data_IF_642194510502
#
_entry.id   IF_642194510502
#
_cell.length_a   1.000
_cell.length_b   1.000
_cell.length_c   1.000
_cell.angle_alpha   90.00
_cell.angle_beta   90.00
_cell.angle_gamma   90.00
#
_symmetry.space_group_name_H-M   'P 1'
#
loop_
_entity.id
_entity.type
_entity.pdbx_description
1 polymer ?
#
# COMPACT_ATOMS: atom_id res chain seq x y z
N UNK A 1 3.25 -5.59 -13.92
CA UNK A 1 4.61 -5.30 -13.26
C UNK A 1 5.31 -3.75 -13.74
N UNK A 2 5.63 -2.85 -12.87
CA UNK A 2 6.10 -1.88 -12.97
C UNK A 2 7.83 -2.00 -13.01
N UNK A 3 8.63 -0.59 -13.48
CA UNK A 3 9.84 -0.37 -13.47
C UNK A 3 10.90 -1.64 -14.29
N UNK A 4 9.82 -2.50 -15.14
CA UNK A 4 10.38 -3.60 -15.86
C UNK A 4 11.87 -2.96 -16.39
N UNK A 5 11.99 -2.07 -17.11
CA UNK A 5 13.40 -1.72 -17.61
C UNK A 5 14.85 -1.51 -16.60
N UNK A 6 14.30 -1.78 -15.61
CA UNK A 6 15.34 -1.72 -14.58
C UNK A 6 15.20 -2.63 -13.47
N UNK A 7 14.31 -3.10 -13.22
CA UNK A 7 14.39 -4.68 -12.12
C UNK A 7 13.93 -6.21 -12.78
N UNK A 8 13.65 -5.86 -14.08
CA UNK A 8 13.71 -7.88 -14.83
C UNK A 8 12.18 -7.42 -15.59
N UNK A 9 11.66 -8.57 -16.45
CA UNK A 9 10.66 -8.67 -17.24
C UNK A 9 9.96 -9.57 -16.34
N UNK A 10 10.32 -10.67 -15.48
CA UNK A 10 9.47 -11.75 -14.79
C UNK A 10 9.20 -10.72 -13.33
N UNK A 11 8.35 -11.40 -12.71
CA UNK A 11 8.08 -11.74 -11.80
C UNK A 11 9.08 -11.71 -10.13
N UNK A 12 9.86 -13.31 -10.63
CA UNK A 12 10.48 -13.64 -9.83
C UNK A 12 11.95 -12.25 -9.70
N UNK A 13 12.45 -12.18 -10.91
CA UNK A 13 13.81 -11.19 -11.29
C UNK A 13 13.41 -9.88 -10.45
N UNK A 14 11.91 -9.03 -10.65
CA UNK A 14 11.74 -8.07 -9.27
C UNK A 14 11.89 -8.63 -8.51
N UNK A 15 11.13 -9.48 -7.59
CA UNK A 15 11.33 -9.68 -6.45
C UNK A 15 12.30 -10.40 -5.80
N UNK A 16 13.32 -10.87 -6.30
CA UNK A 16 14.83 -10.86 -6.53
C UNK A 16 15.67 -9.55 -6.06
N UNK A 17 15.15 -8.45 -7.05
CA UNK A 17 15.89 -7.13 -6.67
C UNK A 17 15.61 -6.44 -5.56
N UNK A 18 14.34 -6.43 -5.21
CA UNK A 18 13.61 -6.25 -3.63
C UNK A 18 13.74 -7.43 -2.40
N UNK A 19 14.14 -8.19 -2.85
CA UNK A 19 14.80 -8.86 -2.06
C UNK A 19 16.27 -8.43 -1.48
N UNK A 20 16.71 -7.65 -2.36
CA UNK A 20 18.26 -7.20 -1.59
C UNK A 20 18.19 -6.68 -0.69
N UNK A 21 16.85 -5.96 -0.22
CA UNK A 21 17.51 -5.30 1.03
C UNK A 21 17.12 -5.93 2.27
N UNK A 22 16.99 -7.24 2.22
CA UNK A 22 16.83 -8.47 3.55
C UNK A 22 18.61 -8.70 3.93
N UNK A 23 18.11 -7.97 5.43
CA UNK A 23 19.71 -8.24 6.01
C UNK A 23 19.83 -9.31 6.91
N UNK A 24 20.91 -9.64 7.50
CA UNK A 24 20.97 -11.14 8.18
C UNK A 24 20.39 -11.16 9.42
N UNK A 25 20.14 -11.78 9.87
CA UNK A 25 18.53 -11.50 10.99
C UNK A 25 17.88 -10.82 11.53
N UNK A 26 17.56 -10.14 10.31
CA UNK A 26 16.52 -9.01 10.63
C UNK A 26 15.34 -9.83 9.85
N UNK A 27 14.11 -9.51 10.89
CA UNK A 27 12.11 -10.01 10.37
C UNK A 27 12.25 -9.17 9.05
N UNK A 28 11.68 -10.17 8.40
CA UNK A 28 11.19 -9.64 6.78
C UNK A 28 9.88 -9.76 6.93
N UNK A 29 9.10 -8.11 6.98
CA UNK A 29 7.66 -8.69 7.17
C UNK A 29 7.01 -8.66 5.10
N UNK A 30 6.19 -9.57 4.76
CA UNK A 30 5.83 -9.77 3.12
C UNK A 30 4.80 -9.81 3.58
N UNK A 31 3.69 -8.19 2.60
CA UNK A 31 2.81 -8.44 2.48
C UNK A 31 2.00 -9.62 1.06
N UNK A 32 0.88 -9.37 1.11
CA UNK A 32 0.15 -10.03 -0.47
C UNK A 32 1.25 -10.58 -1.25
N UNK A 33 1.20 -11.78 -1.75
CA UNK A 33 2.16 -12.10 -2.80
C UNK A 33 1.84 -13.03 -3.51
N UNK A 34 1.95 -12.78 -4.89
CA UNK A 34 1.70 -14.09 -5.53
C UNK A 34 2.81 -15.39 -5.17
N UNK A 35 2.74 -16.60 -5.18
CA UNK A 35 3.69 -17.95 -4.66
C UNK A 35 4.95 -17.45 -5.39
N UNK A 36 5.35 -17.33 -6.64
CA UNK A 36 6.74 -17.10 -7.44
C UNK A 36 7.37 -16.02 -6.43
N UNK A 37 6.68 -14.91 -5.94
CA UNK A 37 7.26 -13.67 -5.77
C UNK A 37 7.49 -14.33 -4.41
N UNK A 38 7.01 -14.65 -3.56
CA UNK A 38 7.07 -15.31 -1.62
C UNK A 38 7.97 -16.34 -1.87
N UNK A 39 8.00 -16.98 -3.01
CA UNK A 39 9.43 -18.02 -2.89
C UNK A 39 10.52 -17.30 -2.71
N UNK A 40 10.87 -16.14 -3.70
CA UNK A 40 12.32 -15.73 -3.86
C UNK A 40 12.43 -14.89 -2.50
N UNK A 41 11.46 -14.22 -1.82
CA UNK A 41 11.58 -13.91 -0.68
C UNK A 41 12.29 -14.57 0.52
N UNK A 42 11.28 -15.82 0.59
CA UNK A 42 11.86 -16.98 1.80
C UNK A 42 13.48 -17.49 1.38
N UNK A 43 13.48 -17.78 -0.21
CA UNK A 43 14.91 -18.17 -0.25
C UNK A 43 16.06 -17.52 -0.15
N UNK A 44 15.61 -16.03 -0.03
CA UNK A 44 17.02 -14.98 0.22
C UNK A 44 16.70 -14.71 1.71
N UNK A 45 15.52 -14.99 2.30
CA UNK A 45 15.54 -14.24 3.61
C UNK A 45 15.91 -15.87 4.39
N UNK A 46 15.95 -16.97 4.26
CA UNK A 46 16.52 -18.46 4.81
C UNK A 46 18.09 -18.24 4.35
N UNK A 47 18.55 -17.75 3.10
CA UNK A 47 19.98 -17.86 3.02
C UNK A 47 20.44 -16.24 4.44
N UNK A 48 19.63 -15.92 4.04
CA UNK A 48 20.31 -14.32 5.14
C UNK A 48 20.32 -14.63 6.72
N UNK A 49 19.02 -15.89 6.85
CA UNK A 49 19.21 -16.05 8.29
C UNK A 49 17.84 -15.11 8.70
N UNK A 50 17.27 -14.95 7.71
CA UNK A 50 16.22 -13.59 8.49
C UNK A 50 14.56 -14.27 8.66
N UNK A 51 14.09 -14.07 9.97
CA UNK A 51 12.88 -14.68 10.41
C UNK A 51 11.46 -14.11 9.18
N UNK A 52 10.94 -14.65 8.17
CA UNK A 52 10.21 -14.13 7.14
C UNK A 52 8.72 -13.81 7.91
N UNK A 53 7.97 -12.95 8.08
CA UNK A 53 6.50 -12.79 8.43
C UNK A 53 5.92 -12.48 7.32
N UNK A 54 4.88 -13.25 6.98
CA UNK A 54 4.51 -13.44 5.61
C UNK A 54 2.60 -13.17 5.59
N UNK A 55 2.28 -11.69 5.19
CA UNK A 55 0.46 -12.52 4.78
C UNK A 55 0.24 -13.51 4.76
N UNK A 56 -1.01 -13.85 5.65
CA UNK A 56 -1.78 -14.93 5.67
C UNK A 56 -0.78 -16.40 5.93
N UNK A 57 -0.17 -16.28 6.21
CA UNK A 57 0.62 -17.25 7.33
C UNK A 57 1.11 -17.01 8.73
N UNK A 58 1.65 -15.59 8.84
CA UNK A 58 2.01 -15.57 10.03
C UNK A 58 1.16 -14.14 10.42
N UNK A 59 0.61 -13.40 9.63
CA UNK A 59 -0.44 -12.46 10.03
C UNK A 59 -1.32 -12.09 9.19
N UNK A 60 -2.31 -11.76 9.13
CA UNK A 60 -3.94 -11.27 8.64
C UNK A 60 -4.06 -10.05 8.99
N UNK A 61 -4.78 -9.29 7.94
CA UNK A 61 -5.36 -7.87 8.40
C UNK A 61 -6.67 -7.95 7.45
N UNK A 62 -7.95 -7.33 7.89
CA UNK A 62 -8.99 -7.19 7.05
C UNK A 62 -10.05 -5.89 7.19
N UNK A 63 -10.82 -5.68 6.52
CA UNK A 63 -11.86 -4.05 7.26
C UNK A 63 -13.15 -5.32 7.15
N UNK A 64 -13.17 -5.19 8.84
CA UNK A 64 -14.63 -5.97 9.27
C UNK A 64 -15.57 -4.78 10.20
N UNK A 65 -16.81 -4.63 9.42
CA UNK A 65 -17.47 -3.90 10.68
C UNK A 65 -17.60 -2.55 10.56
N UNK A 66 -16.55 -1.44 9.64
CA UNK A 66 -15.62 -0.41 9.64
C UNK A 66 -14.46 -0.10 10.40
N UNK A 67 -13.68 -1.40 10.50
CA UNK A 67 -12.87 -1.17 11.10
C UNK A 67 -11.66 -1.58 10.78
N UNK A 68 -10.73 -1.54 11.17
CA UNK A 68 -9.03 -2.41 10.51
C UNK A 68 -8.93 -4.00 11.91
N UNK A 69 -8.88 -5.24 11.25
CA UNK A 69 -8.90 -6.29 12.50
C UNK A 69 -8.04 -6.79 11.78
N UNK A 70 -6.69 -6.75 12.67
CA UNK A 70 -5.33 -7.26 12.77
C UNK A 70 -4.88 -8.52 13.19
N UNK A 71 -4.67 -9.80 12.97
CA UNK A 71 -4.04 -10.99 13.59
C UNK A 71 -2.82 -11.49 13.41
N UNK A 72 -1.99 -11.79 14.63
CA UNK A 72 -0.78 -12.66 14.50
C UNK A 72 -0.09 -13.59 15.54
N UNK A 73 0.62 -14.02 15.46
CA UNK A 73 0.47 -15.01 16.71
C UNK A 73 0.46 -13.89 18.74
N UNK A 74 0.83 -13.11 18.09
CA UNK A 74 0.67 -11.85 19.55
C UNK A 74 -0.62 -11.59 20.12
N UNK A 75 -1.67 -12.49 19.39
CA UNK A 75 -3.45 -12.13 19.05
C UNK A 75 -3.82 -10.89 18.04
N UNK A 76 -5.02 -10.57 18.48
CA UNK A 76 -5.99 -9.73 17.16
C UNK A 76 -5.80 -8.45 17.98
N UNK A 77 -5.86 -7.32 17.36
CA UNK A 77 -6.02 -5.88 17.31
C UNK A 77 -6.85 -5.62 16.45
N UNK A 78 -8.13 -4.78 17.11
CA UNK A 78 -9.16 -3.96 16.53
C UNK A 78 -9.07 -2.38 16.45
N UNK A 79 -8.26 -1.99 15.60
CA UNK A 79 -7.91 -0.67 15.44
C UNK A 79 -9.37 0.09 14.69
N UNK A 80 -8.90 1.71 14.45
CA UNK A 80 -9.22 2.31 13.72
C UNK A 80 -9.06 2.14 12.08
N UNK A 81 -10.06 2.30 10.97
CA UNK A 81 -9.74 2.46 10.00
C UNK A 81 -8.51 3.34 9.68
N UNK A 82 -7.36 2.41 8.29
CA UNK A 82 -6.09 4.05 8.05
C UNK A 82 -7.40 5.18 7.71
N UNK A 83 -6.51 6.19 8.12
CA UNK A 83 -6.59 7.69 7.59
C UNK A 83 -6.11 7.84 5.79
N UNK A 84 -5.49 6.85 5.70
CA UNK A 84 -5.59 7.43 3.88
C UNK A 84 -6.39 6.40 3.61
N UNK A 85 -6.39 6.95 2.18
CA UNK A 85 -8.16 6.72 1.56
C UNK A 85 -7.66 5.67 0.65
N UNK A 86 -8.80 4.28 0.57
CA UNK A 86 -8.16 3.51 -0.40
C UNK A 86 -8.49 2.15 0.17
N UNK A 87 -8.86 1.15 -0.02
CA UNK A 87 -9.23 -0.41 0.07
C UNK A 87 -7.75 -0.83 -0.13
N UNK A 88 -6.91 -0.49 -0.57
CA UNK A 88 -4.94 -0.87 -0.30
C UNK A 88 -5.02 -0.59 1.05
N UNK A 89 -4.98 0.17 1.49
CA UNK A 89 -4.52 0.86 2.90
C UNK A 89 -4.67 0.16 3.96
N UNK A 90 -5.57 -0.92 3.72
CA UNK A 90 -6.42 -2.10 5.11
C UNK A 90 -4.42 -2.92 4.87
N UNK A 91 -4.11 -3.08 3.56
CA UNK A 91 -3.02 -4.12 3.22
C UNK A 91 -1.90 -3.64 3.96
N UNK A 92 -1.89 -2.23 3.46
CA UNK A 92 -0.40 -1.39 4.21
C UNK A 92 -0.51 -1.11 5.21
N UNK A 93 -1.67 -1.15 6.15
CA UNK A 93 -1.47 -0.61 6.96
C UNK A 93 -1.20 -2.11 8.20
N UNK A 94 -1.69 -3.15 7.71
CA UNK A 94 -1.29 -4.69 7.89
C UNK A 94 0.46 -4.88 8.55
N UNK A 95 1.16 -4.27 7.07
CA UNK A 95 2.03 -4.75 6.65
C UNK A 95 2.86 -3.49 7.67
N UNK A 96 2.58 -2.61 8.05
CA UNK A 96 3.28 -2.04 9.16
C UNK A 96 2.87 -1.93 10.54
N UNK A 97 1.88 -2.83 11.34
CA UNK A 97 1.69 -3.10 12.18
C UNK A 97 2.29 -4.44 12.10
N UNK A 98 2.48 -5.41 11.43
CA UNK A 98 3.18 -6.44 11.12
C UNK A 98 4.92 -6.13 11.61
N UNK A 99 5.26 -5.21 10.88
CA UNK A 99 6.50 -4.39 11.22
C UNK A 99 6.84 -3.79 12.80
N UNK A 100 5.67 -3.13 13.04
CA UNK A 100 5.57 -2.54 14.73
C UNK A 100 5.55 -3.46 16.14
N UNK A 101 4.67 -4.58 15.28
CA UNK A 101 4.75 -6.14 16.46
C UNK A 101 6.26 -6.58 16.27
N UNK A 102 6.84 -6.92 15.38
CA UNK A 102 8.09 -7.66 15.22
C UNK A 102 9.47 -6.28 15.70
N UNK A 103 9.03 -5.23 15.94
CA UNK A 103 10.11 -4.09 16.95
C UNK A 103 9.63 -3.97 18.31
N UNK A 104 8.47 -4.70 18.73
CA UNK A 104 8.30 -4.72 20.44
C UNK A 104 7.09 -3.52 20.40
N UNK A 105 6.17 -2.47 19.32
CA UNK A 105 5.92 -1.96 19.50
C UNK A 105 4.45 -2.32 20.22
N UNK A 106 3.70 -1.07 20.97
CA UNK A 106 2.85 -1.93 21.39
C UNK A 106 1.03 -1.38 20.83
N UNK A 107 0.03 -2.04 21.14
CA UNK A 107 -1.09 -1.03 20.31
C UNK A 107 -1.62 -0.07 19.99
N UNK A 108 -1.04 0.78 21.07
CA UNK A 108 -1.55 2.75 21.01
C UNK A 108 -0.20 2.93 19.88
N UNK A 109 0.69 2.27 19.69
CA UNK A 109 1.65 2.58 18.51
C UNK A 109 0.97 2.18 17.34
N UNK A 110 0.49 1.05 17.12
CA UNK A 110 0.21 0.67 15.97
C UNK A 110 -1.70 1.57 15.57
N UNK A 111 -1.94 2.04 16.51
CA UNK A 111 -3.23 2.59 16.09
C UNK A 111 -2.56 4.06 15.63
N UNK A 112 -1.53 5.05 16.40
CA UNK A 112 -0.93 5.97 15.75
C UNK A 112 -0.20 5.73 14.91
N UNK A 113 -0.03 4.77 13.95
CA UNK A 113 0.63 4.66 13.17
C UNK A 113 -0.62 4.46 11.58
N UNK A 114 -1.57 4.17 11.89
CA UNK A 114 -2.58 3.89 10.82
C UNK A 114 -3.30 5.46 10.94
N UNK A 115 -3.99 5.87 12.01
CA UNK A 115 -4.52 7.29 12.40
C UNK A 115 -4.15 8.18 12.10
N UNK A 116 -2.45 8.18 11.98
CA UNK A 116 -1.66 9.80 11.74
C UNK A 116 -1.04 9.49 10.54
N UNK A 117 -0.80 8.46 9.49
CA UNK A 117 0.08 8.53 8.59
C UNK A 117 -0.74 9.72 7.41
N UNK A 118 0.61 10.34 7.09
CA UNK A 118 0.37 11.27 6.10
C UNK A 118 1.35 11.04 4.93
N UNK A 119 1.05 11.37 3.67
CA UNK A 119 1.12 10.92 2.84
C UNK A 119 1.03 11.43 1.44
N UNK A 120 1.79 12.44 1.10
CA UNK A 120 1.32 13.79 -0.19
C UNK A 120 1.37 12.55 -1.10
N UNK A 121 -0.01 13.82 -2.08
CA UNK A 121 -0.27 12.79 -3.39
C UNK A 121 -0.76 11.09 -3.38
N UNK A 122 -1.11 10.64 -2.16
CA UNK A 122 -2.26 9.04 -2.03
C UNK A 122 -3.54 10.14 -1.63
N UNK A 123 -4.44 10.30 -2.28
CA UNK A 123 -5.82 10.32 -2.90
C UNK A 123 -5.85 11.46 -1.69
N UNK A 124 -4.26 12.58 -2.00
CA UNK A 124 -4.88 13.42 -0.86
C UNK A 124 -5.94 14.37 -1.02
N UNK A 125 -6.94 14.58 -0.53
CA UNK A 125 -7.87 15.98 -0.39
C UNK A 125 -6.51 17.36 -0.16
N UNK A 126 -6.66 18.04 -1.00
CA UNK A 126 -6.30 19.19 -0.96
C UNK A 126 -6.82 20.47 -0.24
N UNK A 127 -6.85 20.94 0.90
CA UNK A 127 -8.07 21.92 1.46
C UNK A 127 -7.63 23.23 1.54
N UNK A 128 -6.17 23.57 1.39
CA UNK A 128 -5.59 25.15 1.44
C UNK A 128 -4.89 25.21 0.16
N UNK A 129 -4.78 26.61 -0.19
CA UNK A 129 -3.77 27.06 -1.28
C UNK A 129 -4.47 27.14 -2.32
N UNK A 130 -3.28 28.61 -3.38
CA UNK A 130 -4.18 28.85 -4.16
C UNK A 130 -5.26 27.90 -5.45
N UNK A 131 -4.76 26.76 -5.51
CA UNK A 131 -5.64 25.98 -6.46
C UNK A 131 -7.21 25.55 -5.49
N UNK A 132 -7.47 25.67 -3.95
CA UNK A 132 -8.34 25.71 -3.31
C UNK A 132 -9.07 27.06 -3.56
N UNK A 133 -8.48 28.07 -3.58
CA UNK A 133 -8.94 29.59 -3.10
C UNK A 133 -9.74 29.76 -4.62
N UNK A 134 -9.07 29.54 -5.72
CA UNK A 134 -9.53 29.45 -7.21
C UNK A 134 -10.99 28.47 -7.64
N UNK A 135 -11.45 27.44 -7.00
CA UNK A 135 -12.64 26.42 -6.65
C UNK A 135 -13.04 25.86 -5.60
N UNK A 136 -13.45 27.16 -5.03
CA UNK A 136 -14.34 26.85 -3.60
C UNK A 136 -15.08 26.24 -3.37
N UNK A 137 -15.65 25.14 -4.70
CA UNK A 137 -17.34 25.05 -4.51
C UNK A 137 -16.80 23.08 -5.25
N UNK A 138 -15.58 22.89 -5.74
CA UNK A 138 -14.93 21.70 -5.44
C UNK A 138 -14.05 21.16 -4.55
N UNK A 139 -14.29 19.76 -4.35
CA UNK A 139 -13.35 18.63 -4.00
C UNK A 139 -12.00 18.87 -4.61
N UNK A 140 -10.81 19.13 -4.38
CA UNK A 140 -9.29 19.02 -5.16
C UNK A 140 -9.19 17.68 -4.17
N UNK A 141 -8.61 16.33 -4.99
CA UNK A 141 -7.80 15.62 -4.84
C UNK A 141 -6.73 15.47 -5.56
N UNK A 142 -5.61 14.73 -4.75
CA UNK A 142 -4.26 14.71 -5.68
C UNK A 142 -3.71 12.94 -5.47
N UNK A 143 -3.54 12.39 -6.20
CA UNK A 143 -2.89 11.21 -6.34
C UNK A 143 -1.81 10.77 -7.32
N UNK A 144 -0.34 10.34 -7.24
CA UNK A 144 1.02 10.07 -7.83
C UNK A 144 0.62 9.14 -8.38
N UNK A 145 -0.40 7.95 -8.83
CA UNK A 145 -0.55 6.77 -9.41
C UNK A 145 -0.23 6.94 -10.94
N UNK A 146 0.81 6.29 -11.09
CA UNK A 146 1.51 6.35 -12.66
C UNK A 146 1.39 5.08 -13.27
N UNK A 147 1.07 4.08 -13.19
CA UNK A 147 0.78 2.41 -13.65
C UNK A 147 -0.52 2.08 -13.16
N UNK A 148 -1.02 0.81 -14.41
CA UNK A 148 -2.12 0.10 -13.99
C UNK A 148 -2.70 0.04 -12.87
N UNK A 149 -2.20 -0.52 -11.94
CA UNK A 149 -2.04 -0.71 -10.65
C UNK A 149 -2.59 0.21 -9.51
N UNK A 150 -2.15 1.44 -9.92
CA UNK A 150 -2.51 2.73 -9.68
C UNK A 150 -3.58 3.35 -10.04
N UNK A 151 -4.08 2.89 -11.28
CA UNK A 151 -5.14 3.32 -11.85
C UNK A 151 -6.39 2.24 -10.68
N UNK A 152 -5.89 1.53 -10.68
CA UNK A 152 -6.72 0.63 -10.38
C UNK A 152 -7.40 1.03 -8.79
N UNK A 153 -6.46 1.10 -8.28
CA UNK A 153 -6.33 1.71 -6.63
C UNK A 153 -6.98 2.83 -6.81
N UNK A 154 -7.09 3.77 -8.04
CA UNK A 154 -8.03 5.36 -7.61
C UNK A 154 -9.24 5.01 -7.98
N UNK A 155 -9.45 4.18 -8.73
CA UNK A 155 -11.17 3.72 -9.39
C UNK A 155 -11.45 2.78 -8.06
N UNK A 156 -11.24 1.95 -7.52
CA UNK A 156 -11.64 1.41 -6.30
C UNK A 156 -11.92 1.83 -5.14
N UNK A 157 -11.21 3.75 -5.09
CA UNK A 157 -10.91 4.28 -4.01
C UNK A 157 -12.11 5.41 -4.24
N UNK A 158 -12.02 5.92 -5.25
CA UNK A 158 -13.30 6.64 -6.18
C UNK A 158 -15.04 5.38 -6.19
N UNK A 159 -14.69 4.28 -6.28
CA UNK A 159 -16.49 3.60 -6.08
C UNK A 159 -16.77 3.46 -4.74
N UNK A 160 -15.52 4.05 -3.66
CA UNK A 160 -16.37 3.53 -2.15
C UNK A 160 -16.59 5.76 -1.81
N UNK A 161 -16.49 6.62 -2.73
CA UNK A 161 -16.70 7.57 -2.28
C UNK A 161 -18.34 7.77 -2.72
N UNK A 162 -19.32 9.03 -2.07
CA UNK A 162 -20.00 9.26 -2.41
C UNK A 162 -19.95 9.65 -4.16
N UNK A 163 -20.72 9.24 -5.02
CA UNK A 163 -21.28 9.66 -5.91
C UNK A 163 -21.20 11.27 -6.65
N UNK A 164 -20.47 11.63 -7.13
CA UNK A 164 -20.44 13.28 -8.02
C UNK A 164 -19.67 13.37 -9.10
N UNK A 165 -20.40 14.60 -9.97
CA UNK A 165 -19.48 14.68 -10.66
C UNK A 165 -18.18 14.70 -10.94
N UNK A 166 -17.07 14.18 -11.61
CA UNK A 166 -15.70 13.94 -11.09
C UNK A 166 -14.74 14.35 -12.42
N UNK A 167 -14.26 14.98 -12.63
CA UNK A 167 -13.30 15.65 -13.68
C UNK A 167 -12.25 15.29 -13.34
N UNK A 168 -11.26 14.03 -14.23
CA UNK A 168 -9.86 13.55 -14.24
C UNK A 168 -8.79 14.05 -14.97
N UNK A 169 -8.00 15.11 -14.25
CA UNK A 169 -6.86 16.16 -14.49
C UNK A 169 -5.77 15.26 -15.07
N UNK A 170 -5.35 14.34 -15.68
CA UNK A 170 -4.04 13.07 -15.84
C UNK A 170 -2.90 13.89 -16.15
N UNK A 171 -1.56 13.99 -15.87
CA UNK A 171 -0.39 14.12 -16.63
C UNK A 171 0.68 13.40 -16.24
N UNK A 172 1.29 12.51 -17.06
CA UNK A 172 1.44 11.12 -17.07
C UNK A 172 3.36 11.00 -18.10
N UNK A 173 4.56 10.50 -17.40
CA UNK A 173 5.65 10.62 -18.48
C UNK A 173 5.32 9.36 -19.32
N UNK A 174 5.85 9.82 -20.98
CA UNK A 174 5.65 9.06 -21.90
C UNK A 174 5.77 7.95 -21.80
N UNK A 175 7.16 7.41 -20.79
CA UNK A 175 7.57 6.37 -20.20
C UNK A 175 6.46 5.54 -19.71
N UNK A 176 5.26 6.14 -19.39
CA UNK A 176 4.52 4.74 -18.31
C UNK A 176 3.44 4.71 -19.24
N UNK A 177 2.93 3.73 -18.73
CA UNK A 177 1.82 3.13 -19.42
C UNK A 177 0.55 3.80 -19.61
N UNK A 178 0.31 5.16 -19.67
CA UNK A 178 -0.87 5.56 -19.72
C UNK A 178 -2.39 4.77 -19.85
N UNK A 179 -2.43 3.83 -21.07
CA UNK A 179 -3.51 3.40 -21.71
C UNK A 179 -4.14 2.30 -19.95
N UNK A 180 -3.00 2.10 -19.58
CA UNK A 180 -3.12 0.42 -18.60
C UNK A 180 -3.65 1.59 -16.89
N UNK A 181 -2.81 2.98 -17.25
CA UNK A 181 -3.82 3.21 -15.57
C UNK A 181 -4.82 3.82 -15.96
N UNK A 182 -5.54 4.95 -17.32
CA UNK A 182 -6.66 4.97 -17.54
C UNK A 182 -7.63 3.92 -17.80
N UNK A 183 -7.46 2.91 -17.95
CA UNK A 183 -8.69 1.66 -18.03
C UNK A 183 -9.67 1.76 -17.30
N UNK A 184 -9.25 1.44 -16.17
CA UNK A 184 -10.23 0.93 -14.85
C UNK A 184 -10.83 2.42 -14.11
N UNK A 185 -10.34 3.60 -14.96
CA UNK A 185 -11.12 5.13 -14.35
C UNK A 185 -12.12 5.52 -15.20
#
# INVERSE_FOLDING_TARGET
LDHKQYLGETLPEIAGEKAGIIKRGVPVIVGPQDEAGLAVMEAKAARSGAPVLAFGQHWHVAEEGGRLVFQDENGLLDLPLPNLPGPFQVQNAGAAIAALRALGRDEAACEAAVTRAYWPARMQRLRHGPLIDSAPKVELWLDGGHNPAGGEAVAATLARMPKRETHLICGMLNTKDVAGYMRPL
#
